data_IF_549152039093
#
_entry.id   IF_549152039093
#
_cell.length_a   1.000
_cell.length_b   1.000
_cell.length_c   1.000
_cell.angle_alpha   90.00
_cell.angle_beta   90.00
_cell.angle_gamma   90.00
#
_symmetry.space_group_name_H-M   'P 1'
#
loop_
_entity.id
_entity.type
_entity.pdbx_description
1 polymer ?
#
# COMPACT_ATOMS: atom_id res chain seq x y z
N UNK A 1 18.96 -24.28 -6.40
CA UNK A 1 17.85 -23.61 -5.59
C UNK A 1 18.20 -22.39 -4.88
N UNK A 2 17.09 -21.37 -5.64
CA UNK A 2 17.39 -20.38 -5.61
C UNK A 2 15.81 -19.45 -5.45
N UNK A 3 15.02 -19.76 -4.19
CA UNK A 3 13.89 -18.72 -4.22
C UNK A 3 13.91 -19.04 -2.86
N UNK A 4 13.51 -16.72 -2.96
CA UNK A 4 13.16 -16.50 -1.52
C UNK A 4 14.22 -15.84 -0.64
N UNK A 5 14.77 -14.40 -1.84
CA UNK A 5 15.17 -13.31 -1.45
C UNK A 5 14.09 -11.91 -1.29
N UNK A 6 13.14 -12.16 -1.66
CA UNK A 6 12.04 -11.45 -2.13
C UNK A 6 11.59 -10.91 -1.29
N UNK A 7 11.57 -10.24 -0.16
CA UNK A 7 11.16 -9.35 1.37
C UNK A 7 9.23 -9.57 1.72
N UNK A 8 9.53 -10.54 2.18
CA UNK A 8 7.87 -10.84 2.85
C UNK A 8 7.17 -9.37 2.60
N UNK A 9 6.17 -8.83 2.46
CA UNK A 9 5.56 -7.58 2.27
C UNK A 9 5.22 -7.91 3.73
N UNK A 10 4.81 -8.65 4.71
CA UNK A 10 4.79 -8.68 6.12
C UNK A 10 5.92 -7.86 6.86
N UNK A 11 6.87 -8.63 6.55
CA UNK A 11 8.29 -8.52 7.22
C UNK A 11 8.61 -6.58 7.04
N UNK A 12 8.94 -6.49 5.59
CA UNK A 12 9.17 -4.77 5.08
C UNK A 12 7.77 -4.09 6.09
N UNK A 13 6.84 -3.86 5.96
CA UNK A 13 5.59 -3.22 6.50
C UNK A 13 5.96 -3.04 7.91
N UNK A 14 6.32 -4.28 8.65
CA UNK A 14 6.61 -4.24 10.28
C UNK A 14 7.84 -3.38 10.51
N UNK A 15 9.21 -3.66 9.75
CA UNK A 15 10.64 -2.34 10.04
C UNK A 15 10.10 -1.34 9.27
N UNK A 16 9.70 -1.07 8.60
CA UNK A 16 9.35 0.30 8.30
C UNK A 16 8.18 1.20 8.76
N UNK A 17 6.95 0.63 8.53
CA UNK A 17 5.64 1.13 9.51
C UNK A 17 5.35 1.13 10.86
N UNK A 18 5.50 -0.44 11.31
CA UNK A 18 4.94 -0.74 12.16
C UNK A 18 4.47 -1.87 12.48
N UNK A 19 3.66 -2.40 13.61
CA UNK A 19 3.46 -3.81 13.92
C UNK A 19 2.02 -3.84 13.23
N UNK A 20 1.52 -5.29 12.58
CA UNK A 20 1.01 -5.75 12.11
C UNK A 20 -0.44 -6.38 12.99
N UNK A 21 -1.48 -4.85 13.10
CA UNK A 21 -2.86 -5.48 13.68
C UNK A 21 -3.55 -6.42 12.66
N UNK A 22 -4.09 -6.95 13.54
CA UNK A 22 -4.91 -8.32 12.06
C UNK A 22 -5.95 -7.30 10.77
N UNK A 23 -6.51 -6.38 11.32
CA UNK A 23 -6.82 -5.52 10.04
C UNK A 23 -5.90 -5.27 9.37
N UNK A 24 -4.79 -4.51 9.58
CA UNK A 24 -3.83 -4.49 8.64
C UNK A 24 -2.76 -5.58 7.82
N UNK A 25 -3.34 -6.79 8.64
CA UNK A 25 -2.90 -8.43 7.71
C UNK A 25 -3.76 -8.61 6.73
N UNK A 26 -5.24 -8.67 7.13
CA UNK A 26 -6.42 -8.71 6.05
C UNK A 26 -6.02 -7.40 4.81
N UNK A 27 -5.73 -6.14 5.03
CA UNK A 27 -5.14 -5.53 4.22
C UNK A 27 -4.01 -5.81 3.10
N UNK A 28 -2.97 -6.17 4.23
CA UNK A 28 -1.95 -6.74 3.21
C UNK A 28 -1.95 -7.95 2.14
N UNK A 29 -3.01 -9.43 2.89
CA UNK A 29 -3.17 -9.98 2.08
C UNK A 29 -4.20 -9.85 0.62
N UNK A 30 -4.85 -8.65 1.35
CA UNK A 30 -5.58 -8.12 -0.09
C UNK A 30 -4.96 -7.50 -1.19
N UNK A 31 -3.94 -6.77 -0.57
CA UNK A 31 -3.20 -5.74 -1.83
C UNK A 31 -1.92 -7.32 -2.29
N UNK A 32 -1.74 -8.21 -1.91
CA UNK A 32 -1.26 -8.93 -1.95
C UNK A 32 -1.67 -9.76 -3.30
N UNK A 33 -3.34 -9.68 -3.13
CA UNK A 33 -4.08 -10.35 -4.27
C UNK A 33 -4.05 -9.26 -5.08
N UNK A 34 -4.48 -8.07 -5.37
CA UNK A 34 -4.46 -7.18 -6.10
C UNK A 34 -3.70 -6.29 -6.88
N UNK A 35 -2.17 -6.76 -6.23
CA UNK A 35 -1.09 -5.91 -6.36
C UNK A 35 0.33 -6.22 -6.46
N UNK A 36 1.44 -6.51 -7.96
CA UNK A 36 2.23 -7.18 -7.90
C UNK A 36 2.80 -6.79 -6.56
N UNK A 37 3.48 -7.59 -6.14
CA UNK A 37 4.70 -7.61 -4.89
C UNK A 37 5.81 -6.18 -4.69
N UNK A 38 6.12 -6.33 -6.08
CA UNK A 38 6.97 -5.47 -6.55
C UNK A 38 6.44 -3.73 -6.19
N UNK A 39 5.00 -3.83 -6.30
CA UNK A 39 4.41 -2.28 -6.01
C UNK A 39 4.02 -1.88 -4.88
N UNK A 40 3.84 -3.41 -4.44
CA UNK A 40 3.86 -3.67 -2.64
C UNK A 40 4.83 -2.86 -1.88
N UNK A 41 6.03 -3.50 -2.13
CA UNK A 41 7.93 -2.85 -1.83
C UNK A 41 7.72 -1.68 -1.68
N UNK A 42 7.49 -1.02 -3.12
CA UNK A 42 8.06 0.16 -3.79
C UNK A 42 7.37 0.99 -2.84
N UNK A 43 6.03 1.18 -2.69
CA UNK A 43 5.00 1.93 -2.19
C UNK A 43 4.93 1.76 -0.27
N UNK A 44 5.83 0.65 0.14
CA UNK A 44 5.95 1.10 1.44
C UNK A 44 7.28 1.55 1.73
N UNK A 45 8.37 1.43 0.58
CA UNK A 45 9.38 2.24 0.65
C UNK A 45 9.02 3.67 0.45
N UNK A 46 8.48 4.21 -0.55
CA UNK A 46 7.77 5.30 -0.44
C UNK A 46 7.29 5.94 0.56
N UNK A 47 6.43 5.12 1.38
CA UNK A 47 5.84 5.35 2.73
C UNK A 47 6.55 5.86 3.50
N UNK A 48 7.83 4.98 3.94
CA UNK A 48 9.13 5.04 4.70
C UNK A 48 9.95 6.55 4.33
N UNK A 49 10.36 6.60 3.69
CA UNK A 49 11.31 7.51 3.00
C UNK A 49 10.28 8.91 3.28
N UNK A 50 9.09 9.04 3.13
CA UNK A 50 8.24 10.67 3.45
C UNK A 50 8.03 10.49 4.99
N UNK A 51 8.42 9.28 5.72
CA UNK A 51 8.61 9.35 7.09
C UNK A 51 6.49 9.23 7.44
N UNK A 52 5.80 8.76 6.62
CA UNK A 52 4.46 8.64 6.20
C UNK A 52 3.78 7.23 6.79
N UNK A 53 4.01 6.59 7.63
CA UNK A 53 3.81 5.26 8.63
C UNK A 53 2.26 5.07 8.73
N UNK A 54 1.96 5.06 7.21
CA UNK A 54 -0.11 4.73 7.31
C UNK A 54 -0.12 4.34 6.14
N UNK A 55 -0.88 3.25 6.49
CA UNK A 55 -1.18 1.95 5.50
C UNK A 55 -2.25 3.03 4.21
N UNK A 56 -2.88 4.00 4.82
CA UNK A 56 -4.21 5.08 3.67
C UNK A 56 -3.03 5.24 2.92
N UNK A 57 -2.12 5.59 2.76
CA UNK A 57 -0.76 6.17 2.20
C UNK A 57 -0.06 5.69 1.56
N UNK A 58 0.13 4.01 1.58
CA UNK A 58 0.57 2.95 0.59
C UNK A 58 -0.35 2.80 0.17
N UNK A 59 -1.76 2.50 0.70
CA UNK A 59 -2.69 2.40 -0.46
C UNK A 59 -2.87 3.37 -1.41
N UNK A 60 -2.91 4.91 -1.16
CA UNK A 60 -2.83 5.73 -1.83
C UNK A 60 -1.89 5.62 -3.25
N UNK A 61 -0.66 5.26 -2.66
CA UNK A 61 0.58 5.24 -3.77
C UNK A 61 0.16 4.18 -4.87
N UNK A 62 -0.14 3.28 -4.11
CA UNK A 62 -1.10 1.41 -5.20
C UNK A 62 -2.24 1.85 -6.30
N UNK A 63 -2.92 2.72 -5.56
CA UNK A 63 -3.99 2.80 -6.32
C UNK A 63 -4.06 4.36 -7.29
N UNK A 64 -2.94 4.91 -7.05
CA UNK A 64 -2.12 5.74 -8.31
C UNK A 64 -1.44 5.22 -9.30
N UNK A 65 -1.29 4.27 -8.84
CA UNK A 65 -0.22 3.16 -10.04
C UNK A 65 -1.38 2.41 -10.84
N UNK A 66 -2.08 2.12 -10.43
CA UNK A 66 -3.09 1.27 -10.73
C UNK A 66 -4.15 2.30 -12.02
N UNK A 67 -3.76 3.35 -11.50
CA UNK A 67 -4.89 4.45 -12.83
C UNK A 67 -3.74 5.00 -13.48
N UNK A 68 -2.39 5.35 -12.85
CA UNK A 68 -1.45 6.41 -13.98
C UNK A 68 -0.59 5.38 -14.69
N UNK A 69 -0.18 4.15 -13.96
CA UNK A 69 1.08 3.43 -14.07
C UNK A 69 2.15 4.01 -13.27
N UNK A 70 3.24 3.06 -12.93
CA UNK A 70 4.25 2.98 -11.94
C UNK A 70 4.80 4.44 -11.79
N UNK A 71 4.54 5.12 -12.91
CA UNK A 71 6.11 6.44 -13.24
C UNK A 71 5.14 7.50 -12.25
N UNK A 72 3.83 7.66 -12.57
CA UNK A 72 3.00 8.82 -12.30
C UNK A 72 3.06 9.47 -10.70
N UNK A 73 3.53 8.97 -9.97
CA UNK A 73 3.48 9.33 -8.05
C UNK A 73 4.53 10.13 -7.90
N UNK A 74 4.79 11.71 -7.96
CA UNK A 74 5.51 12.42 -8.02
C UNK A 74 5.03 12.83 -6.60
N UNK A 75 5.05 12.71 -5.59
CA UNK A 75 4.31 13.24 -4.01
C UNK A 75 3.23 14.27 -4.44
N UNK A 76 2.75 14.86 -5.35
CA UNK A 76 1.43 15.80 -5.52
C UNK A 76 0.78 15.33 -5.52
N UNK A 77 0.09 14.74 -4.45
CA UNK A 77 -1.53 14.79 -3.78
C UNK A 77 -1.62 16.17 -3.36
N UNK A 78 -1.72 16.84 -4.36
CA UNK A 78 -2.09 18.33 -4.15
C UNK A 78 -3.33 18.61 -5.31
N UNK A 79 -4.41 18.69 -4.24
CA UNK A 79 -5.37 18.87 -4.83
C UNK A 79 -6.77 17.65 -6.00
N UNK A 80 -7.96 16.64 -4.87
CA UNK A 80 -8.93 16.23 -5.55
C UNK A 80 -8.45 15.08 -6.17
N UNK A 81 -8.36 14.46 -4.50
CA UNK A 81 -8.53 12.94 -4.96
C UNK A 81 -9.41 13.10 -3.64
N UNK A 82 -10.87 12.06 -3.51
CA UNK A 82 -12.07 11.70 -3.26
C UNK A 82 -11.80 11.13 -1.52
N UNK A 83 -11.60 11.94 -0.37
CA UNK A 83 -10.92 11.44 0.81
C UNK A 83 -12.27 10.22 1.00
N UNK A 84 -12.16 9.32 0.34
CA UNK A 84 -12.24 7.85 0.53
C UNK A 84 -11.43 7.93 2.38
N UNK A 85 -12.03 7.48 3.55
CA UNK A 85 -11.55 7.30 4.56
C UNK A 85 -11.19 5.48 3.95
N UNK A 86 -9.99 5.25 4.84
CA UNK A 86 -9.56 3.61 5.06
C UNK A 86 -10.94 3.02 5.60
N UNK A 87 -12.01 2.99 6.50
CA UNK A 87 -13.28 2.68 6.92
C UNK A 87 -14.08 2.69 5.87
N UNK A 88 -14.11 4.05 4.97
CA UNK A 88 -14.72 3.64 3.42
C UNK A 88 -14.35 3.26 2.23
N UNK A 89 -13.16 2.97 2.31
CA UNK A 89 -12.58 1.97 1.43
C UNK A 89 -12.44 0.49 1.17
N UNK A 90 -12.90 0.38 2.53
CA UNK A 90 -12.70 -1.16 3.10
C UNK A 90 -14.50 -1.22 3.25
N UNK A 91 -14.94 -0.71 3.27
CA UNK A 91 -17.15 -0.31 3.17
C UNK A 91 -17.19 -0.46 1.81
N UNK A 92 -16.32 0.24 0.81
CA UNK A 92 -17.20 0.54 -0.58
C UNK A 92 -16.82 -1.20 -1.97
N UNK A 93 -15.49 -1.33 -1.31
CA UNK A 93 -15.43 -2.59 -1.50
C UNK A 93 -15.88 -4.39 -1.24
N UNK A 94 -16.32 -4.30 -0.14
CA UNK A 94 -17.44 -5.04 0.48
C UNK A 94 -18.67 -5.39 -0.07
N UNK A 95 -19.22 -4.29 -0.49
CA UNK A 95 -20.43 -4.08 -1.28
C UNK A 95 -20.54 -4.24 -2.91
N UNK A 96 -19.39 -4.57 -3.57
CA UNK A 96 -19.57 -4.65 -5.12
C UNK A 96 -18.75 -6.14 -5.30
#
# INVERSE_FOLDING_TARGET
ELQHDRPNIFSLYEENIGLITPIIAEELQYAEKEFPPSWIQSAIEEAAKNNVRNWRYIMAVLDSWKTKGKGGFRGELGRHTEKITAAEYIQRRRNS
#
